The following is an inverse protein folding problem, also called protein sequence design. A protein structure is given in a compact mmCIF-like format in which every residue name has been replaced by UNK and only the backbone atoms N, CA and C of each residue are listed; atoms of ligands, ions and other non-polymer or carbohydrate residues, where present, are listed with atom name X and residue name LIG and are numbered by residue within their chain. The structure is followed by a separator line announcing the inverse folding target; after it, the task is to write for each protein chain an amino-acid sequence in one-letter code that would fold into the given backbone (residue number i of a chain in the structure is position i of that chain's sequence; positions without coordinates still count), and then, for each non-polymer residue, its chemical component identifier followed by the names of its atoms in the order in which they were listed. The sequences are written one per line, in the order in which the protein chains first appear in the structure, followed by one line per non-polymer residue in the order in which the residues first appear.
data_IF_140182647557
#
_entry.id   IF_140182647557
#
_cell.length_a   1.000
_cell.length_b   1.000
_cell.length_c   1.000
_cell.angle_alpha   90.00
_cell.angle_beta   90.00
_cell.angle_gamma   90.00
#
_symmetry.space_group_name_H-M   'P 1'
#
loop_
_entity.id
_entity.type
_entity.pdbx_description
1 polymer ?
#
# COMPACT_ATOMS: atom_id res chain seq x y z
N UNK A 1 -30.48 11.63 -18.10
CA UNK A 1 -28.55 11.60 -17.37
C UNK A 1 -28.49 10.38 -17.65
N UNK A 2 -27.72 9.86 -18.43
CA UNK A 2 -26.86 8.72 -18.21
C UNK A 2 -26.17 8.81 -16.86
N UNK A 3 -26.29 7.72 -15.76
CA UNK A 3 -26.06 7.29 -15.00
C UNK A 3 -24.28 7.00 -15.21
N UNK A 4 -23.45 7.71 -15.35
CA UNK A 4 -22.26 6.71 -15.55
C UNK A 4 -21.23 6.47 -14.18
N UNK A 5 -21.20 5.20 -13.82
CA UNK A 5 -20.56 4.56 -12.55
C UNK A 5 -18.63 4.56 -12.89
N UNK A 6 -18.32 4.77 -11.86
CA UNK A 6 -16.78 4.56 -11.94
C UNK A 6 -16.39 3.28 -11.29
N UNK A 7 -15.58 1.98 -11.31
CA UNK A 7 -15.29 0.35 -10.79
C UNK A 7 -14.00 0.27 -11.03
N UNK A 8 -13.07 0.75 -9.87
CA UNK A 8 -12.03 0.01 -9.48
C UNK A 8 -11.96 -1.29 -9.30
N UNK A 9 -11.42 -2.01 -9.77
CA UNK A 9 -10.69 -3.37 -9.79
C UNK A 9 -10.06 -3.76 -8.23
N UNK A 10 -9.94 -4.58 -7.54
CA UNK A 10 -9.37 -4.66 -6.01
C UNK A 10 -8.49 -5.58 -6.20
N UNK A 11 -6.99 -5.61 -6.68
CA UNK A 11 -6.39 -6.84 -7.32
C UNK A 11 -6.21 -7.86 -5.70
N UNK A 12 -6.01 -7.18 -4.63
CA UNK A 12 -5.44 -7.99 -3.10
C UNK A 12 -6.71 -8.45 -2.43
N UNK A 13 -7.92 -8.41 -3.03
CA UNK A 13 -9.33 -8.85 -2.25
C UNK A 13 -9.91 -9.55 -2.88
N UNK A 14 -10.41 -10.84 -2.92
CA UNK A 14 -11.79 -11.89 -3.08
C UNK A 14 -12.74 -12.05 -2.98
N UNK A 15 -12.79 -11.56 -1.85
CA UNK A 15 -13.91 -11.61 -1.29
C UNK A 15 -14.01 -10.60 -0.07
N UNK A 16 -15.49 -10.18 -0.33
CA UNK A 16 -16.27 -9.99 0.83
C UNK A 16 -16.86 -10.98 1.65
N UNK A 17 -16.91 -10.94 3.00
CA UNK A 17 -17.83 -11.80 4.04
C UNK A 17 -18.98 -11.55 3.90
N UNK A 18 -19.92 -12.65 4.40
CA UNK A 18 -21.10 -12.57 3.78
C UNK A 18 -21.67 -11.61 2.93
N UNK A 19 -20.91 -11.08 1.81
CA UNK A 19 -20.91 -10.56 0.53
C UNK A 19 -22.03 -9.31 0.12
N UNK A 20 -22.57 -8.51 1.63
CA UNK A 20 -22.45 -7.50 1.47
C UNK A 20 -21.93 -6.34 0.93
N UNK A 21 -21.79 -4.95 0.63
CA UNK A 21 -21.71 -4.21 -0.04
C UNK A 21 -20.96 -3.20 1.56
N UNK A 22 -19.63 -2.96 1.40
CA UNK A 22 -19.16 -2.00 2.49
C UNK A 22 -19.01 -0.74 1.74
N UNK A 23 -20.04 0.28 2.39
CA UNK A 23 -20.26 1.48 2.32
C UNK A 23 -18.91 2.56 2.87
N UNK A 24 -18.15 3.28 2.30
CA UNK A 24 -17.79 3.68 2.57
C UNK A 24 -17.60 5.37 2.64
N UNK A 25 -19.33 5.65 2.10
CA UNK A 25 -19.55 7.15 2.07
C UNK A 25 -21.12 6.66 1.47
N UNK A 26 -21.65 8.01 0.99
CA UNK A 26 -23.11 7.53 0.74
C UNK A 26 -23.14 7.13 -0.68
N UNK A 27 -22.36 7.49 -1.36
CA UNK A 27 -21.87 7.36 -3.06
C UNK A 27 -20.97 6.46 -3.48
N UNK A 28 -20.20 5.56 -2.20
CA UNK A 28 -18.78 5.01 -2.54
C UNK A 28 -18.57 4.15 -1.75
N UNK A 29 -18.90 2.54 -2.34
CA UNK A 29 -19.01 1.62 -1.76
C UNK A 29 -18.08 0.62 -2.05
N UNK A 30 -16.94 -0.76 -1.08
CA UNK A 30 -16.48 -1.67 -1.62
C UNK A 30 -17.43 -2.84 -1.67
N UNK A 31 -18.02 -3.69 -3.00
CA UNK A 31 -18.85 -4.55 -3.25
C UNK A 31 -18.13 -5.72 -3.83
N UNK A 32 -18.89 -7.13 -4.01
CA UNK A 32 -18.82 -7.90 -5.08
C UNK A 32 -18.62 -7.16 -6.52
N UNK A 33 -17.97 -7.60 -7.33
CA UNK A 33 -18.37 -7.10 -8.97
C UNK A 33 -19.67 -7.95 -9.49
N UNK A 34 -20.57 -7.60 -10.29
CA UNK A 34 -21.65 -7.80 -10.98
C UNK A 34 -21.45 -9.26 -11.94
N UNK A 35 -22.33 -9.47 -12.27
CA UNK A 35 -21.87 -11.28 -13.61
C UNK A 35 -20.99 -10.16 -14.76
N UNK A 36 -21.62 -9.64 -15.24
CA UNK A 36 -21.24 -8.28 -16.28
C UNK A 36 -19.99 -7.75 -16.11
N UNK A 37 -19.60 -7.03 -15.12
CA UNK A 37 -18.49 -6.78 -14.54
C UNK A 37 -17.48 -8.18 -14.52
N UNK A 38 -17.95 -8.93 -14.19
CA UNK A 38 -16.61 -10.34 -14.15
C UNK A 38 -16.30 -10.25 -15.63
N UNK A 39 -17.13 -10.31 -16.17
CA UNK A 39 -17.16 -10.69 -17.74
C UNK A 39 -16.06 -9.80 -18.40
N UNK A 40 -16.45 -8.24 -18.34
CA UNK A 40 -15.41 -6.98 -18.24
C UNK A 40 -13.99 -7.56 -18.00
N UNK A 41 -14.10 -7.36 -16.88
CA UNK A 41 -12.54 -7.67 -15.95
C UNK A 41 -12.08 -8.72 -16.95
N UNK A 42 -12.71 -9.81 -16.56
CA UNK A 42 -11.93 -11.11 -17.85
C UNK A 42 -11.35 -10.31 -18.63
N UNK A 43 -12.39 -10.17 -19.95
CA UNK A 43 -12.20 -9.76 -21.02
C UNK A 43 -10.03 -8.64 -21.01
N UNK A 44 -10.28 -7.95 -20.47
CA UNK A 44 -9.21 -6.88 -20.18
C UNK A 44 -8.37 -7.67 -19.92
N UNK A 45 -8.33 -8.72 -18.67
CA UNK A 45 -6.94 -9.24 -18.06
C UNK A 45 -6.41 -10.15 -19.17
N UNK A 46 -7.03 -10.40 -20.30
CA UNK A 46 -6.93 -11.64 -21.17
C UNK A 46 -6.53 -11.06 -22.29
N UNK A 47 -7.07 -9.43 -22.63
CA UNK A 47 -6.35 -8.58 -23.53
C UNK A 47 -4.48 -8.28 -22.94
N UNK A 48 -4.90 -7.96 -21.87
CA UNK A 48 -3.66 -7.71 -20.67
C UNK A 48 -2.30 -9.35 -20.95
N UNK A 49 -2.44 -10.06 -21.02
CA UNK A 49 -1.91 -11.39 -21.04
C UNK A 49 -1.95 -11.34 -22.50
N UNK A 50 -2.07 -11.42 -23.52
CA UNK A 50 -2.03 -11.56 -24.91
C UNK A 50 -1.41 -10.27 -25.50
N UNK A 51 -1.16 -9.10 -24.91
CA UNK A 51 0.00 -8.14 -25.19
C UNK A 51 0.72 -8.62 -24.71
N UNK A 52 1.37 -9.84 -23.65
CA UNK A 52 2.68 -9.81 -23.19
C UNK A 52 3.09 -8.94 -22.23
N UNK A 53 2.04 -8.42 -21.93
CA UNK A 53 2.10 -7.84 -20.55
C UNK A 53 1.62 -8.81 -19.38
N UNK A 54 2.36 -9.90 -19.10
CA UNK A 54 2.19 -10.44 -17.69
C UNK A 54 1.46 -11.97 -17.55
N UNK A 55 2.55 -12.85 -18.93
CA UNK A 55 2.06 -13.83 -19.70
C UNK A 55 2.00 -15.17 -17.78
N UNK A 56 2.58 -14.65 -16.54
CA UNK A 56 2.95 -15.14 -15.88
C UNK A 56 1.93 -14.37 -14.60
N UNK A 57 1.77 -12.96 -14.84
CA UNK A 57 1.01 -12.51 -13.06
C UNK A 57 -0.67 -12.84 -13.38
N UNK A 58 -0.84 -12.95 -14.40
CA UNK A 58 -2.58 -13.13 -14.60
C UNK A 58 -3.12 -14.27 -13.79
N UNK A 59 -2.47 -15.38 -13.90
CA UNK A 59 -2.56 -16.93 -12.95
C UNK A 59 -2.82 -16.10 -11.91
N UNK A 60 -2.37 -15.03 -11.13
CA UNK A 60 -2.51 -14.37 -9.52
C UNK A 60 -3.95 -13.94 -9.55
N UNK A 61 -4.57 -13.85 -10.89
CA UNK A 61 -5.65 -12.54 -10.39
C UNK A 61 -7.05 -13.69 -10.11
N UNK A 62 -6.51 -14.83 -10.58
CA UNK A 62 -7.55 -16.09 -9.62
C UNK A 62 -8.58 -16.73 -10.96
N UNK A 63 -8.44 -16.68 -11.80
CA UNK A 63 -8.93 -17.27 -12.98
C UNK A 63 -8.37 -18.68 -13.59
N UNK A 64 -7.01 -18.79 -13.32
CA UNK A 64 -5.85 -19.12 -13.97
C UNK A 64 -5.69 -20.45 -12.76
N UNK A 65 -5.19 -21.68 -12.66
CA UNK A 65 -4.82 -22.22 -11.72
C UNK A 65 -3.94 -22.62 -12.53
N UNK A 66 -2.61 -23.73 -12.09
CA UNK A 66 -1.43 -24.32 -12.53
C UNK A 66 -2.57 -25.47 -12.63
N UNK A 67 -1.91 -26.41 -13.66
CA UNK A 67 -2.92 -27.67 -14.19
C UNK A 67 -1.40 -28.78 -13.42
N UNK A 68 -2.17 -29.55 -12.91
CA UNK A 68 -1.15 -30.66 -11.53
C UNK A 68 -1.28 -31.67 -12.47
N UNK A 69 -0.71 -31.89 -13.62
CA UNK A 69 -0.51 -32.59 -14.55
C UNK A 69 1.03 -32.63 -14.77
N UNK A 70 2.21 -32.56 -14.18
CA UNK A 70 3.55 -32.54 -13.59
C UNK A 70 4.04 -32.26 -15.32
N UNK A 71 3.37 -31.35 -15.95
CA UNK A 71 3.76 -30.94 -16.99
C UNK A 71 4.67 -29.53 -17.13
N UNK A 72 4.61 -29.11 -15.94
CA UNK A 72 5.16 -27.84 -15.26
C UNK A 72 5.15 -26.49 -16.31
N UNK A 73 3.92 -26.12 -16.94
CA UNK A 73 3.72 -24.88 -17.40
C UNK A 73 2.45 -24.36 -17.84
N UNK A 74 1.32 -25.25 -17.54
CA UNK A 74 0.27 -25.49 -18.49
C UNK A 74 -0.93 -24.96 -17.02
N UNK A 75 -1.53 -23.48 -17.74
CA UNK A 75 -2.51 -23.08 -16.74
C UNK A 75 -3.90 -23.73 -17.06
N UNK A 76 -4.83 -23.55 -16.26
CA UNK A 76 -6.48 -23.80 -16.60
C UNK A 76 -7.03 -22.76 -16.00
N UNK A 77 -7.32 -22.46 -17.04
CA UNK A 77 -8.83 -20.98 -16.57
C UNK A 77 -10.15 -22.08 -15.32
N UNK A 78 -10.05 -21.19 -14.32
CA UNK A 78 -10.92 -21.68 -13.39
C UNK A 78 -12.97 -21.69 -14.28
N UNK A 79 -13.07 -22.99 -13.93
CA UNK A 79 -14.71 -22.86 -14.44
C UNK A 79 -15.61 -22.02 -13.81
N UNK A 80 -15.02 -21.37 -12.43
CA UNK A 80 -15.46 -20.72 -11.78
C UNK A 80 -15.21 -18.99 -11.34
N UNK A 81 -15.52 -17.90 -11.87
CA UNK A 81 -15.41 -16.72 -12.19
C UNK A 81 -15.38 -16.43 -10.46
N UNK A 82 -13.95 -16.11 -10.02
CA UNK A 82 -13.85 -15.60 -9.12
C UNK A 82 -14.73 -14.42 -8.33
N UNK A 83 -15.23 -14.01 -7.69
CA UNK A 83 -15.98 -13.09 -7.15
C UNK A 83 -14.55 -11.80 -7.02
N UNK A 84 -14.89 -10.55 -8.21
CA UNK A 84 -14.11 -9.05 -7.86
C UNK A 84 -14.42 -8.57 -6.87
N UNK A 85 -13.38 -8.45 -6.06
CA UNK A 85 -13.88 -6.80 -5.48
C UNK A 85 -13.89 -5.62 -6.21
N UNK A 86 -14.80 -4.78 -6.33
CA UNK A 86 -15.05 -3.51 -6.89
C UNK A 86 -15.09 -2.27 -5.82
N UNK A 87 -13.94 -1.44 -6.09
CA UNK A 87 -14.59 0.11 -5.48
C UNK A 87 -15.24 0.19 -6.41
N UNK A 88 -16.62 1.07 -6.10
CA UNK A 88 -17.72 1.91 -7.03
C UNK A 88 -17.99 3.11 -6.42
N UNK A 89 -17.93 4.14 -7.48
CA UNK A 89 -17.69 5.47 -7.63
C UNK A 89 -18.55 5.99 -8.25
N UNK A 90 -19.63 7.76 -8.10
CA UNK A 90 -19.94 8.26 -9.03
C UNK A 90 -19.42 9.00 -10.05
N UNK A 91 -18.01 9.23 -9.41
CA UNK A 91 -17.23 10.33 -9.75
C UNK A 91 -15.62 9.59 -10.07
N UNK A 92 -14.98 9.79 -11.14
CA UNK A 92 -13.49 9.92 -11.25
C UNK A 92 -12.58 10.11 -10.51
N UNK A 93 -13.11 11.57 -10.37
CA UNK A 93 -11.92 12.39 -9.07
C UNK A 93 -11.97 11.69 -7.53
N UNK A 94 -12.80 11.21 -7.28
CA UNK A 94 -13.45 11.08 -5.69
C UNK A 94 -12.69 9.46 -6.04
N UNK A 95 -12.61 8.58 -7.22
CA UNK A 95 -12.70 7.16 -7.50
C UNK A 95 -10.72 7.25 -6.96
N UNK A 96 -9.92 8.42 -7.42
CA UNK A 96 -8.44 8.81 -7.17
C UNK A 96 -7.98 8.82 -5.67
N UNK A 97 -8.96 9.64 -5.03
CA UNK A 97 -8.54 10.27 -3.64
C UNK A 97 -9.59 8.59 -3.04
N UNK A 98 -10.03 7.92 -3.37
CA UNK A 98 -11.08 6.63 -2.33
C UNK A 98 -9.35 5.66 -2.65
N UNK A 99 -9.01 5.80 -3.94
CA UNK A 99 -8.02 4.58 -4.02
C UNK A 99 -6.61 4.68 -3.42
N UNK A 100 -6.06 6.45 -2.95
CA UNK A 100 -5.34 6.84 -2.57
C UNK A 100 -5.50 6.49 -1.13
N UNK A 101 -6.72 6.85 -0.52
CA UNK A 101 -6.84 6.63 1.14
C UNK A 101 -6.95 5.09 1.47
N UNK A 102 -7.55 4.20 0.74
CA UNK A 102 -7.86 2.46 0.63
C UNK A 102 -6.07 2.27 0.59
N UNK A 103 -5.33 2.83 0.00
CA UNK A 103 -3.73 2.21 -0.19
C UNK A 103 -3.22 2.30 1.06
N UNK A 104 -3.53 3.39 1.98
CA UNK A 104 -2.85 3.45 3.26
C UNK A 104 -3.71 2.95 4.44
N UNK A 105 -4.77 2.51 4.24
CA UNK A 105 -6.31 1.90 5.48
C UNK A 105 -5.40 0.47 5.86
N UNK A 106 -6.15 -0.20 6.80
CA UNK A 106 -5.89 -1.30 6.74
C UNK A 106 -7.29 -2.30 6.72
N UNK A 107 -7.33 -3.50 6.19
CA UNK A 107 -6.05 -3.59 5.64
C UNK A 107 -5.99 -2.72 4.18
N UNK A 108 -4.23 -2.74 3.88
CA UNK A 108 -4.42 -1.74 2.79
C UNK A 108 -5.08 -2.25 1.20
N UNK A 109 -5.78 -1.87 0.34
CA UNK A 109 -6.42 -2.23 -1.04
C UNK A 109 -5.01 -1.87 -2.13
N UNK A 110 -4.98 -2.62 -3.26
CA UNK A 110 -4.56 -2.09 -4.43
C UNK A 110 -5.47 -2.13 -5.61
N UNK A 111 -5.59 -1.39 -6.54
CA UNK A 111 -6.20 -0.90 -7.42
C UNK A 111 -5.79 -1.13 -8.65
N UNK A 112 -6.22 -2.12 -9.70
CA UNK A 112 -5.19 -2.79 -10.77
C UNK A 112 -5.87 -1.82 -12.05
N UNK A 113 -6.92 -1.52 -12.10
CA UNK A 113 -7.87 -0.83 -13.27
C UNK A 113 -9.23 -0.76 -12.80
N UNK A 114 -9.78 1.06 -13.50
CA UNK A 114 -10.76 1.38 -13.48
C UNK A 114 -11.60 0.85 -15.01
N UNK A 115 -12.92 0.71 -14.76
CA UNK A 115 -14.15 0.88 -15.80
C UNK A 115 -15.08 1.98 -15.38
N UNK A 116 -14.99 2.52 -16.62
CA UNK A 116 -16.31 3.65 -16.56
C UNK A 116 -16.96 2.96 -17.27
N UNK A 117 -18.43 3.08 -16.50
CA UNK A 117 -19.83 1.92 -17.23
C UNK A 117 -20.60 3.38 -17.87
N UNK A 118 -21.23 3.02 -18.34
CA UNK A 118 -23.15 3.61 -18.57
C UNK A 118 -24.00 2.53 -18.58
N UNK A 119 -24.66 2.28 -17.57
CA UNK A 119 -25.56 1.21 -17.34
C UNK A 119 -24.80 0.05 -17.36
N UNK A 120 -25.15 -1.43 -17.94
CA UNK A 120 -24.18 -2.34 -18.26
C UNK A 120 -23.14 -2.50 -19.26
N UNK A 121 -22.77 -0.78 -19.77
CA UNK A 121 -22.00 -0.73 -20.92
C UNK A 121 -20.36 -0.27 -20.51
N UNK A 122 -19.54 -0.94 -21.07
CA UNK A 122 -18.34 -0.05 -21.13
C UNK A 122 -17.86 0.78 -21.91
N UNK A 123 -17.77 2.05 -21.31
CA UNK A 123 -17.42 3.65 -21.98
C UNK A 123 -16.13 3.83 -22.44
N UNK A 124 -15.19 3.24 -21.35
CA UNK A 124 -13.82 3.44 -21.14
C UNK A 124 -13.16 2.50 -20.23
N UNK A 125 -12.06 2.37 -20.20
CA UNK A 125 -11.00 1.46 -19.33
C UNK A 125 -9.41 2.55 -19.12
N UNK A 126 -9.63 2.89 -17.86
CA UNK A 126 -8.53 3.55 -17.25
C UNK A 126 -7.55 2.41 -16.34
N UNK A 127 -6.44 2.57 -17.08
CA UNK A 127 -5.44 1.22 -16.45
C UNK A 127 -4.43 1.99 -15.55
N UNK A 128 -4.33 1.58 -14.33
CA UNK A 128 -3.35 2.43 -13.63
C UNK A 128 -2.21 1.76 -13.65
N UNK A 129 -1.35 2.62 -14.78
CA UNK A 129 0.32 2.25 -15.07
C UNK A 129 1.02 1.61 -14.09
N UNK A 130 0.49 2.57 -12.84
CA UNK A 130 1.05 1.26 -11.24
C UNK A 130 0.80 0.28 -10.98
N UNK A 131 -0.11 -0.15 -11.20
CA UNK A 131 -1.17 -1.07 -11.02
C UNK A 131 0.40 -2.49 -12.10
N UNK A 132 0.12 -2.01 -13.52
CA UNK A 132 0.48 -2.59 -14.04
C UNK A 132 2.25 -3.30 -13.47
N UNK A 133 2.89 -2.61 -13.33
CA UNK A 133 4.67 -2.28 -12.65
C UNK A 133 4.23 -3.26 -11.32
N UNK A 134 3.03 -3.37 -10.49
CA UNK A 134 2.72 -4.10 -9.50
C UNK A 134 2.80 -5.42 -9.83
N UNK A 135 1.90 -6.18 -10.82
CA UNK A 135 1.63 -7.01 -11.47
C UNK A 135 2.72 -7.92 -12.32
N UNK A 136 3.73 -7.64 -12.55
CA UNK A 136 4.65 -7.88 -13.12
C UNK A 136 6.15 -8.09 -12.10
N UNK A 137 5.71 -7.78 -11.28
CA UNK A 137 6.36 -7.55 -9.69
C UNK A 137 6.26 -9.23 -8.91
N UNK A 138 7.21 -9.89 -8.50
CA UNK A 138 7.07 -11.07 -7.28
C UNK A 138 6.39 -10.59 -6.31
N UNK A 139 6.57 -9.67 -5.43
CA UNK A 139 5.71 -9.36 -4.86
C UNK A 139 4.67 -9.40 -4.74
N UNK A 140 3.17 -9.41 -5.99
CA UNK A 140 2.04 -9.79 -6.14
C UNK A 140 1.98 -11.03 -5.71
N UNK A 141 3.22 -12.36 -6.46
CA UNK A 141 3.07 -13.40 -5.62
C UNK A 141 2.83 -13.57 -3.70
N UNK A 142 3.99 -12.65 -3.44
CA UNK A 142 3.47 -12.78 -1.62
C UNK A 142 2.45 -11.56 -1.85
N UNK A 143 1.54 -10.57 -2.08
CA UNK A 143 0.33 -10.71 -1.89
C UNK A 143 -0.55 -11.84 -2.10
N UNK A 144 -0.46 -12.23 -3.02
CA UNK A 144 -1.53 -13.34 -3.07
C UNK A 144 -1.75 -14.78 -1.84
N UNK A 145 -0.33 -14.61 -1.15
CA UNK A 145 -0.29 -15.25 0.22
C UNK A 145 -1.30 -14.45 1.07
N UNK A 146 -1.17 -13.03 0.68
CA UNK A 146 -2.39 -12.35 1.68
C UNK A 146 -3.18 -11.76 0.95
N UNK A 147 -3.72 -12.84 0.19
CA UNK A 147 -5.96 -12.21 -0.10
C UNK A 147 -6.30 -11.85 1.17
N UNK A 148 -6.93 -10.53 1.33
CA UNK A 148 -7.88 -10.00 2.17
C UNK A 148 -9.35 -10.49 2.03
N UNK A 149 -9.81 -10.59 3.00
CA UNK A 149 -11.09 -11.52 2.87
C UNK A 149 -11.57 -10.19 3.68
N UNK A 150 -12.77 -9.20 3.12
CA UNK A 150 -13.01 -8.13 3.86
C UNK A 150 -14.17 -7.97 4.49
N UNK A 151 -14.12 -7.43 5.68
CA UNK A 151 -15.27 -7.82 6.74
C UNK A 151 -15.87 -5.88 7.22
N UNK A 152 -16.74 -6.09 7.59
CA UNK A 152 -17.91 -4.50 7.93
C UNK A 152 -17.04 -4.37 9.01
N UNK A 153 -16.01 -4.96 9.61
CA UNK A 153 -15.28 -3.94 10.62
C UNK A 153 -13.97 -3.21 9.41
N UNK A 154 -13.52 -3.47 8.96
CA UNK A 154 -12.75 -3.19 8.06
C UNK A 154 -13.34 -1.79 7.21
N UNK A 155 -14.37 -1.90 7.00
CA UNK A 155 -15.10 -0.71 6.73
C UNK A 155 -15.53 0.58 7.92
N UNK A 156 -15.20 -0.17 8.89
CA UNK A 156 -14.91 1.27 9.90
C UNK A 156 -13.67 1.64 9.78
N UNK A 157 -12.43 0.82 9.74
CA UNK A 157 -10.94 1.59 9.29
C UNK A 157 -11.30 2.17 7.96
N UNK A 158 -12.00 2.52 7.28
CA UNK A 158 -11.95 2.56 5.91
C UNK A 158 -12.74 3.83 5.61
N UNK A 159 -13.74 3.95 6.67
CA UNK A 159 -15.15 5.60 7.00
C UNK A 159 -13.81 6.12 7.80
N UNK A 160 -13.33 5.62 8.86
CA UNK A 160 -12.81 6.92 9.53
C UNK A 160 -11.98 7.37 8.93
N UNK A 161 -10.90 7.51 8.08
CA UNK A 161 -9.82 7.61 7.49
C UNK A 161 -10.91 8.70 6.41
N UNK A 162 -11.56 8.14 5.81
CA UNK A 162 -12.94 9.10 4.98
C UNK A 162 -13.52 10.59 5.28
N UNK A 163 -13.94 9.92 6.72
CA UNK A 163 -14.43 11.11 7.48
C UNK A 163 -13.65 12.03 8.37
N UNK A 164 -12.29 11.74 8.35
CA UNK A 164 -11.43 12.51 8.68
C UNK A 164 -11.34 13.56 7.75
N UNK A 165 -11.41 13.42 5.97
CA UNK A 165 -11.25 13.85 4.97
C UNK A 165 -11.97 14.42 4.54
N UNK A 166 -13.17 14.29 5.01
CA UNK A 166 -14.66 14.92 4.80
C UNK A 166 -14.57 16.88 4.71
N UNK A 167 -13.86 17.85 5.91
CA UNK A 167 -14.42 18.94 5.82
C UNK A 167 -12.85 19.06 5.08
N UNK A 168 -11.93 18.56 4.52
CA UNK A 168 -10.72 19.22 3.84
C UNK A 168 -11.30 20.12 2.31
N UNK A 169 -10.91 21.01 2.09
CA UNK A 169 -10.52 21.68 1.26
C UNK A 169 -9.47 21.39 0.14
N UNK A 170 -9.02 21.57 -1.36
CA UNK A 170 -8.56 21.57 -1.97
C UNK A 170 -7.09 21.77 -1.77
N UNK A 171 -6.68 22.74 -0.88
CA UNK A 171 -5.08 22.49 -0.63
C UNK A 171 -4.71 21.94 0.92
N UNK A 172 -5.83 21.35 1.39
CA UNK A 172 -5.40 20.57 2.37
C UNK A 172 -4.59 18.93 2.53
N UNK A 173 -5.61 18.44 0.88
CA UNK A 173 -5.62 17.35 -0.02
C UNK A 173 -4.19 17.36 -0.67
N UNK A 174 -3.11 18.76 -0.92
CA UNK A 174 -2.65 18.91 -1.64
C UNK A 174 -1.29 17.84 -1.21
N UNK A 175 -0.49 18.05 0.04
CA UNK A 175 0.23 17.51 0.84
C UNK A 175 -0.09 15.55 0.78
N UNK A 176 -0.57 15.78 1.81
CA UNK A 176 -1.43 14.48 1.86
C UNK A 176 -1.32 13.17 0.65
N UNK A 177 -2.03 13.55 -0.33
CA UNK A 177 -2.44 13.28 -1.35
C UNK A 177 -0.55 13.16 -2.38
N UNK A 178 0.89 14.09 -2.41
CA UNK A 178 1.83 14.26 -2.74
C UNK A 178 2.23 13.30 -1.84
N UNK A 179 2.41 12.77 -0.47
CA UNK A 179 2.61 11.95 0.44
C UNK A 179 2.78 10.69 -0.13
N UNK A 180 1.27 10.17 -0.11
CA UNK A 180 0.72 8.50 -0.62
C UNK A 180 1.24 8.58 -1.67
N UNK A 181 0.96 9.80 -2.74
CA UNK A 181 1.58 9.58 -4.39
C UNK A 181 3.49 8.63 -4.40
N UNK A 182 4.30 9.63 -3.29
CA UNK A 182 5.70 8.98 -3.59
C UNK A 182 5.38 7.45 -2.63
N UNK A 183 4.27 7.82 -2.04
CA UNK A 183 4.69 6.21 -0.70
C UNK A 183 4.05 4.84 -1.98
N UNK A 184 3.13 5.20 -2.78
CA UNK A 184 2.56 4.59 -4.40
C UNK A 184 3.67 4.34 -5.12
N UNK A 185 4.39 5.47 -5.40
CA UNK A 185 5.67 5.10 -6.61
C UNK A 185 6.99 3.98 -5.61
N UNK A 186 7.29 4.29 -4.72
CA UNK A 186 8.39 3.59 -3.83
C UNK A 186 7.39 1.99 -3.90
N UNK A 187 6.18 1.77 -3.66
CA UNK A 187 6.24 0.56 -3.55
C UNK A 187 6.20 0.29 -5.51
N UNK A 188 6.50 0.68 -6.44
CA UNK A 188 6.97 0.19 -8.19
C UNK A 188 7.89 0.07 -8.32
N UNK A 189 8.83 0.63 -7.37
CA UNK A 189 9.97 -0.64 -7.00
C UNK A 189 10.58 -1.78 -7.05
N UNK A 190 11.81 -2.26 -7.70
CA UNK A 190 11.84 -3.84 -7.02
C UNK A 190 11.39 -3.88 -5.95
N UNK A 191 11.12 -5.12 -5.74
CA UNK A 191 10.15 -5.62 -4.00
C UNK A 191 12.02 -5.79 -3.77
N UNK A 192 11.80 -5.15 -1.92
CA UNK A 192 13.14 -6.01 -1.24
C UNK A 192 14.35 -5.22 -2.04
N UNK A 193 14.31 -3.98 -2.97
CA UNK A 193 15.93 -3.62 -3.67
C UNK A 193 16.13 -2.62 -2.82
N UNK A 194 17.61 -2.41 -3.25
CA UNK A 194 18.12 -1.10 -2.49
C UNK A 194 17.39 0.57 -2.79
N UNK A 195 17.05 0.33 -3.87
CA UNK A 195 16.21 1.43 -4.44
C UNK A 195 14.89 1.63 -3.60
N UNK A 196 13.72 0.73 -3.56
CA UNK A 196 12.74 0.62 -2.53
C UNK A 196 12.74 1.14 -1.11
N UNK A 197 14.23 0.12 -0.79
CA UNK A 197 14.32 0.99 0.92
C UNK A 197 14.32 2.50 0.94
N UNK A 198 15.33 3.21 0.51
CA UNK A 198 15.74 4.61 -0.03
C UNK A 198 14.17 5.11 -0.26
N UNK A 199 13.53 4.89 -1.37
CA UNK A 199 12.70 5.44 -1.64
C UNK A 199 11.58 5.87 -0.56
N UNK A 200 11.18 4.70 0.48
CA UNK A 200 10.71 4.72 1.39
C UNK A 200 11.15 5.60 2.58
N UNK A 201 12.19 5.29 2.83
CA UNK A 201 12.94 6.35 3.80
C UNK A 201 12.84 7.47 3.28
N UNK A 202 13.16 7.72 2.15
CA UNK A 202 12.23 9.57 1.86
C UNK A 202 11.03 9.67 2.18
N UNK A 203 10.29 8.63 1.74
CA UNK A 203 8.71 9.15 2.44
C UNK A 203 8.20 9.79 3.74
N UNK A 204 8.98 9.04 4.91
CA UNK A 204 8.84 8.97 6.16
C UNK A 204 10.41 10.50 6.25
N UNK A 205 11.15 10.45 5.82
CA UNK A 205 11.77 11.63 6.45
C UNK A 205 10.98 12.87 5.45
N UNK A 206 10.03 12.44 4.52
CA UNK A 206 9.35 14.09 3.91
C UNK A 206 8.17 14.05 4.84
N UNK A 207 7.64 13.19 5.77
CA UNK A 207 7.22 13.98 6.79
C UNK A 207 7.48 13.59 7.73
N UNK A 208 8.21 13.44 8.55
CA UNK A 208 8.49 14.11 10.01
C UNK A 208 10.06 14.51 9.76
N UNK A 209 10.86 14.63 9.26
CA UNK A 209 12.10 15.63 9.26
C UNK A 209 11.96 17.23 8.58
N UNK A 210 12.41 18.20 9.60
CA UNK A 210 12.17 19.62 9.01
C UNK A 210 14.08 19.80 8.57
N UNK A 211 14.16 20.92 7.84
CA UNK A 211 15.17 21.32 7.93
C UNK A 211 15.32 22.14 8.78
N UNK A 212 16.72 21.79 9.80
CA UNK A 212 17.25 22.53 10.58
C UNK A 212 17.55 24.13 9.76
N UNK A 213 17.13 24.92 10.98
CA UNK A 213 17.73 26.52 10.60
C UNK A 213 19.28 26.04 10.71
N UNK A 214 20.33 26.99 9.86
CA UNK A 214 21.96 27.20 9.73
C UNK A 214 22.41 26.99 10.91
N UNK A 215 21.64 27.47 12.35
CA UNK A 215 22.22 27.44 13.43
C UNK A 215 21.90 26.16 14.44
N UNK A 216 21.61 25.04 13.56
CA UNK A 216 20.75 24.33 14.97
C UNK A 216 21.45 23.00 14.06
N UNK A 217 23.01 22.50 14.30
CA UNK A 217 23.62 21.88 13.56
C UNK A 217 23.14 20.56 14.45
N UNK A 218 22.21 20.31 15.73
CA UNK A 218 22.66 19.09 16.35
C UNK A 218 21.25 18.28 16.13
N UNK A 219 20.00 19.19 15.48
CA UNK A 219 19.22 17.50 15.25
C UNK A 219 19.51 16.94 13.64
N UNK A 220 20.30 16.07 13.47
CA UNK A 220 20.06 15.12 12.25
C UNK A 220 18.87 14.58 12.51
N UNK A 221 18.80 14.48 10.80
CA UNK A 221 17.39 13.30 10.44
C UNK A 221 17.41 12.27 11.02
N UNK A 222 18.30 11.29 11.68
CA UNK A 222 18.20 10.28 12.02
C UNK A 222 17.92 10.56 13.42
N UNK A 223 18.29 11.67 14.32
CA UNK A 223 17.66 12.07 15.42
C UNK A 223 16.10 12.16 15.58
N UNK A 224 16.12 12.95 14.78
CA UNK A 224 14.50 13.21 14.36
C UNK A 224 14.06 12.07 14.09
N UNK A 225 14.37 11.23 13.52
CA UNK A 225 13.26 10.34 13.53
C UNK A 225 13.16 8.94 14.60
N UNK A 226 14.45 8.80 14.66
CA UNK A 226 14.48 8.10 16.29
C UNK A 226 13.45 8.77 17.29
N UNK A 227 13.34 10.10 17.10
CA UNK A 227 12.54 10.67 18.78
C UNK A 227 11.23 10.68 18.31
N UNK A 228 10.62 10.60 16.84
CA UNK A 228 9.32 11.03 16.72
C UNK A 228 8.97 9.93 16.27
N UNK A 229 9.31 8.59 15.48
CA UNK A 229 8.13 7.46 14.97
C UNK A 229 7.89 6.93 16.66
N UNK A 230 8.86 6.87 17.62
CA UNK A 230 8.43 6.28 18.89
C UNK A 230 7.02 6.81 19.42
N UNK A 231 6.52 7.46 19.23
CA UNK A 231 5.95 8.64 19.97
C UNK A 231 4.69 8.23 19.22
N UNK A 232 4.81 8.27 17.87
CA UNK A 232 3.56 8.28 16.86
C UNK A 232 3.25 6.83 16.69
N UNK A 233 4.14 5.82 17.00
CA UNK A 233 3.34 4.15 17.33
C UNK A 233 2.80 4.30 18.79
N UNK A 234 2.88 4.86 19.87
CA UNK A 234 2.36 4.88 21.06
C UNK A 234 0.71 5.26 20.52
N UNK A 235 0.36 6.29 19.69
CA UNK A 235 -0.66 6.74 19.00
C UNK A 235 -1.38 5.78 18.38
N UNK A 236 -0.69 5.26 17.62
CA UNK A 236 -1.36 4.51 16.57
C UNK A 236 -2.33 3.08 17.02
N UNK A 237 -3.15 3.12 16.67
CA UNK A 237 -4.59 1.56 17.22
C UNK A 237 -3.57 0.53 16.86
N UNK A 238 -2.96 0.23 15.98
CA UNK A 238 -2.39 -0.89 14.74
C UNK A 238 -0.91 -0.44 14.25
N UNK A 239 -0.28 -0.36 15.67
CA UNK A 239 1.46 -0.23 15.21
C UNK A 239 2.16 -1.46 13.84
N UNK A 240 3.08 -1.11 13.48
CA UNK A 240 3.93 -1.57 12.80
C UNK A 240 4.68 -2.33 13.84
N UNK A 241 4.48 -3.61 14.58
CA UNK A 241 5.20 -4.48 15.53
C UNK A 241 6.83 -4.40 15.11
N UNK A 242 7.86 -4.49 15.61
CA UNK A 242 8.72 -4.60 15.01
C UNK A 242 9.01 -6.28 15.01
N UNK A 243 8.40 -6.87 15.82
CA UNK A 243 8.64 -7.98 15.90
C UNK A 243 7.77 -9.08 15.04
N UNK A 244 6.79 -8.50 14.20
CA UNK A 244 6.42 -9.12 13.31
C UNK A 244 7.52 -9.11 11.94
N UNK A 245 8.50 -8.36 11.77
CA UNK A 245 9.27 -8.36 10.75
C UNK A 245 10.61 -8.92 11.07
N UNK A 246 10.89 -8.66 12.05
CA UNK A 246 12.72 -9.19 13.11
C UNK A 246 12.21 -10.33 13.90
N UNK A 247 12.19 -11.47 13.68
CA UNK A 247 11.94 -12.58 14.60
C UNK A 247 13.06 -12.56 15.82
N UNK A 248 14.53 -11.89 15.82
CA UNK A 248 15.16 -11.56 16.89
C UNK A 248 15.19 -10.45 18.01
N UNK A 249 14.10 -9.67 17.55
CA UNK A 249 13.66 -8.36 17.83
C UNK A 249 13.21 -8.67 19.18
N UNK A 250 13.39 -8.29 20.23
CA UNK A 250 13.30 -8.41 21.97
C UNK A 250 11.86 -7.23 22.23
N UNK A 251 10.90 -7.26 22.86
CA UNK A 251 10.50 -6.57 23.33
C UNK A 251 11.20 -4.96 24.33
N UNK A 252 11.96 -6.00 24.96
CA UNK A 252 12.96 -4.86 25.65
C UNK A 252 14.13 -4.21 25.10
N UNK A 253 14.26 -4.40 23.80
CA UNK A 253 14.70 -3.66 22.51
C UNK A 253 14.39 -2.05 22.58
N UNK A 254 15.36 -1.08 22.36
CA UNK A 254 15.18 0.25 22.26
C UNK A 254 14.86 0.50 20.66
N UNK A 255 13.62 1.25 20.48
CA UNK A 255 13.55 1.65 19.33
C UNK A 255 14.02 2.44 18.50
N UNK A 256 15.13 3.19 19.51
CA UNK A 256 16.15 4.23 19.07
C UNK A 256 17.24 3.37 18.55
N UNK A 257 17.44 1.98 18.87
CA UNK A 257 18.48 1.32 18.20
C UNK A 257 18.12 0.44 16.78
N UNK A 258 16.75 0.36 17.29
CA UNK A 258 16.09 -0.19 15.35
C UNK A 258 16.25 0.65 14.81
N UNK A 259 15.69 1.56 14.65
CA UNK A 259 15.59 3.14 13.77
C UNK A 259 17.39 3.77 13.81
N UNK A 260 18.15 3.48 14.66
CA UNK A 260 19.91 3.78 14.34
C UNK A 260 20.23 2.67 13.28
N UNK A 261 19.74 1.44 13.77
CA UNK A 261 20.34 0.38 12.23
C UNK A 261 19.58 0.54 11.08
N UNK A 262 18.65 0.90 10.67
CA UNK A 262 17.52 0.80 9.75
C UNK A 262 18.07 2.06 9.12
N UNK A 263 18.67 3.52 9.95
CA UNK A 263 19.77 5.31 9.10
C UNK A 263 20.92 4.04 8.83
N UNK A 264 21.37 3.79 9.46
CA UNK A 264 23.13 3.28 9.22
C UNK A 264 22.68 2.19 8.05
N UNK A 265 21.66 1.29 7.57
CA UNK A 265 21.77 0.75 6.57
C UNK A 265 21.36 1.40 5.12
N UNK A 266 20.14 2.72 5.66
CA UNK A 266 20.15 3.58 4.65
C UNK A 266 20.96 4.41 4.26
N UNK A 267 22.38 4.75 5.41
CA UNK A 267 23.74 5.59 4.52
C UNK A 267 24.58 4.91 3.85
N UNK A 268 24.71 3.55 4.20
CA UNK A 268 25.23 2.45 3.52
C UNK A 268 25.16 2.11 2.37
N UNK A 269 23.92 1.96 1.99
CA UNK A 269 23.34 1.94 0.69
C UNK A 269 22.76 3.10 0.18
N UNK A 270 23.05 4.44 0.57
CA UNK A 270 22.99 5.51 -0.27
C UNK A 270 24.63 5.88 -0.32
N UNK A 271 25.32 5.50 0.06
CA UNK A 271 26.85 6.31 -0.30
C UNK A 271 27.45 4.65 -1.32
N UNK A 272 26.92 3.70 -1.89
CA UNK A 272 27.02 2.54 -2.17
C UNK A 272 27.39 1.08 -1.92
N UNK A 273 27.47 1.61 -0.51
CA UNK A 273 28.19 0.39 0.42
C UNK A 273 27.57 -0.70 0.15
N UNK A 274 28.14 -1.97 0.63
CA UNK A 274 27.51 -3.09 1.17
C UNK A 274 27.07 -3.25 1.92
N UNK A 275 25.25 -3.56 2.13
CA UNK A 275 24.57 -3.48 3.84
C UNK A 275 25.07 -4.75 4.66
N UNK A 276 24.97 -4.32 5.46
CA UNK A 276 25.49 -4.54 6.93
C UNK A 276 24.14 -4.95 7.29
N UNK A 277 23.72 -6.31 7.48
CA UNK A 277 22.59 -6.91 8.57
C UNK A 277 22.49 -7.29 9.84
N UNK A 278 23.93 -7.57 10.45
CA UNK A 278 24.32 -7.99 11.56
C UNK A 278 24.51 -7.01 12.42
N UNK A 279 24.05 -6.71 13.34
CA UNK A 279 24.37 -6.05 14.35
C UNK A 279 26.07 -6.79 15.15
N UNK A 280 27.23 -5.91 15.01
CA UNK A 280 28.30 -6.02 15.97
C UNK A 280 28.35 -5.34 16.78
N UNK A 281 27.85 -5.75 18.25
CA UNK A 281 28.00 -5.17 19.85
C UNK A 281 27.01 -5.15 19.99
N UNK A 282 27.33 -4.38 21.67
CA UNK A 282 26.13 -4.89 22.23
C UNK A 282 25.16 -3.69 22.32
N UNK A 283 23.65 -3.68 22.07
CA UNK A 283 22.69 -3.04 21.46
C UNK A 283 22.83 -2.86 20.53
N UNK A 284 23.17 -3.62 19.41
CA UNK A 284 22.88 -3.63 18.11
C UNK A 284 22.25 -4.43 17.41
N UNK A 285 21.51 -3.93 16.98
CA UNK A 285 19.80 -5.05 16.26
C UNK A 285 20.09 -5.54 14.90
N UNK A 286 19.81 -7.14 15.08
CA UNK A 286 20.10 -7.62 13.53
C UNK A 286 18.99 -7.57 12.68
N UNK A 287 19.15 -6.85 11.51
CA UNK A 287 17.66 -6.63 10.05
C UNK A 287 17.66 -8.04 9.47
N UNK A 288 18.33 -8.52 10.03
CA UNK A 288 18.14 -10.28 9.08
C UNK A 288 18.35 -9.85 7.67
N UNK A 289 17.52 -9.30 6.96
CA UNK A 289 17.55 -9.00 5.50
C UNK A 289 16.91 -7.57 4.90
N UNK A 290 17.40 -7.43 3.82
CA UNK A 290 17.02 -6.14 2.96
C UNK A 290 15.43 -6.34 2.99
N UNK A 291 14.86 -7.47 2.69
CA UNK A 291 13.49 -7.60 2.88
C UNK A 291 12.88 -6.89 3.97
N UNK A 292 12.73 -7.73 4.71
CA UNK A 292 12.48 -7.55 6.06
C UNK A 292 12.43 -5.63 6.67
N UNK A 293 13.54 -5.59 5.96
CA UNK A 293 13.52 -3.88 6.42
C UNK A 293 12.61 -3.57 5.67
N UNK A 294 12.43 -3.49 4.29
CA UNK A 294 11.82 -3.07 3.21
C UNK A 294 9.81 -2.82 3.94
N UNK A 295 9.86 -4.47 4.36
CA UNK A 295 8.59 -4.77 4.74
C UNK A 295 8.31 -3.71 6.26
N UNK A 296 9.06 -3.55 6.81
CA UNK A 296 9.26 -2.86 7.99
C UNK A 296 8.42 -1.53 7.68
N UNK A 297 9.86 -0.78 6.82
CA UNK A 297 9.39 0.41 7.19
C UNK A 297 8.73 0.88 6.01
N UNK A 298 7.99 -0.22 5.03
CA UNK A 298 6.50 -0.08 4.08
C UNK A 298 5.49 0.02 5.41
N UNK A 299 5.49 -0.82 6.20
CA UNK A 299 4.10 -0.99 6.58
C UNK A 299 4.66 0.75 8.05
N UNK A 300 5.50 1.13 8.02
CA UNK A 300 6.06 2.31 9.12
C UNK A 300 5.40 3.43 7.93
N UNK A 301 5.46 3.57 6.98
CA UNK A 301 5.13 4.70 6.07
C UNK A 301 3.55 4.62 6.04
N UNK A 302 2.74 3.42 5.61
CA UNK A 302 1.81 3.37 6.06
C UNK A 302 0.81 4.08 6.95
N UNK A 303 1.73 3.70 8.02
CA UNK A 303 0.82 3.63 9.79
C UNK A 303 1.00 5.70 9.98
N UNK A 304 1.78 6.44 9.42
CA UNK A 304 2.81 7.53 9.36
C UNK A 304 1.61 8.39 8.35
N UNK A 305 1.49 7.65 7.05
CA UNK A 305 0.72 8.46 6.23
C UNK A 305 -1.20 8.30 7.16
N UNK A 306 -1.46 7.48 7.70
CA UNK A 306 -3.02 7.63 8.65
C UNK A 306 -3.17 8.40 9.04
N UNK A 307 -1.45 8.76 10.06
CA UNK A 307 -1.64 9.44 11.28
C UNK A 307 -1.36 10.61 10.45
N UNK A 308 -0.86 11.01 9.23
CA UNK A 308 -1.03 12.39 8.91
C UNK A 308 -2.34 13.09 7.94
N UNK A 309 -3.78 12.02 8.37
CA UNK A 309 -4.61 11.61 7.66
C UNK A 309 -5.37 12.45 8.71
N UNK A 310 -4.99 11.23 9.89
CA UNK A 310 -6.17 11.26 11.42
C UNK A 310 -6.10 12.57 12.45
N UNK A 311 -4.83 12.64 12.19
CA UNK A 311 -3.88 13.81 13.31
C UNK A 311 -3.14 15.09 12.64
N UNK A 312 -3.99 15.32 11.63
CA UNK A 312 -3.29 16.36 10.51
C UNK A 312 -2.27 17.76 11.26
N UNK A 313 -2.74 17.95 12.55
CA UNK A 313 -1.98 18.92 13.54
C UNK A 313 -1.00 18.81 14.29
N UNK A 314 -1.03 17.10 14.56
CA UNK A 314 0.11 16.89 15.19
C UNK A 314 1.32 16.13 14.67
N UNK A 315 0.94 15.99 13.17
CA UNK A 315 2.12 15.81 12.29
C UNK A 315 2.76 16.96 11.80
N UNK A 316 1.68 17.98 11.61
CA UNK A 316 2.89 19.86 11.53
C UNK A 316 3.72 20.03 12.63
N UNK A 317 2.85 19.71 13.85
CA UNK A 317 3.68 20.18 15.06
C UNK A 317 4.76 19.11 15.36
N UNK A 318 4.86 18.14 14.80
CA UNK A 318 6.08 17.36 14.87
C UNK A 318 7.25 17.37 13.90
N UNK A 319 6.75 18.49 12.61
CA UNK A 319 7.88 18.81 11.01
C UNK A 319 8.28 20.01 11.88
N UNK A 320 7.70 20.86 13.17
CA UNK A 320 8.51 22.05 13.67
C UNK A 320 9.07 21.78 15.38
N UNK A 321 9.29 20.72 15.12
CA UNK A 321 10.18 20.43 16.75
C UNK A 321 10.95 19.53 16.21
#
# INVERSE_FOLDING_TARGET
MNNISHVSVCFNSNRIVNSEPIFIADTVCLRSAREFECALIDDKLELLRKGGLFANDIALLGTWHPKDDGSGGTYIRSDRPRPYVVLDTKSFKEQRVHESLLLIAEPPLLFGFGLQLSGDKLCSVKIHSEALFQLGNPVVDRLNEQLVSLTKLDGNSFRSIWNATASWNVTDWTRPLGMIDQYAQALRLSPGSRFQFLALCTVIEGMLVHRPKSSDSTESTSRQIKRKIPLLFRRCPSPALPSNFFPKFKDDQSWDALWGALYDLRSEIAHGDQPTFTGSGKGKIDLVDLESCVKYVSATCRMLLRQLILEPQLMRDLQNV
#
